data_IF_604061560306
#
_entry.id   IF_604061560306
#
_cell.length_a   1.000
_cell.length_b   1.000
_cell.length_c   1.000
_cell.angle_alpha   90.00
_cell.angle_beta   90.00
_cell.angle_gamma   90.00
#
_symmetry.space_group_name_H-M   'P 1'
#
loop_
_entity.id
_entity.type
_entity.pdbx_description
1 polymer ?
#
# COMPACT_ATOMS: atom_id res chain seq x y z
N UNK A 1 -7.73 1.92 -15.80
CA UNK A 1 -6.69 2.62 -15.68
C UNK A 1 -6.35 4.01 -15.19
N UNK A 2 -6.27 4.30 -14.33
CA UNK A 2 -6.02 5.40 -13.36
C UNK A 2 -4.97 6.45 -14.27
N UNK A 3 -5.27 7.65 -14.10
CA UNK A 3 -4.09 8.74 -14.92
C UNK A 3 -2.50 8.82 -13.93
N UNK A 4 -1.45 9.23 -14.03
CA UNK A 4 -0.52 9.64 -12.91
C UNK A 4 -0.52 10.81 -12.78
N UNK A 5 -0.58 11.20 -11.40
CA UNK A 5 -0.45 12.75 -11.49
C UNK A 5 0.86 13.16 -10.18
N UNK A 6 1.08 14.41 -10.81
CA UNK A 6 2.54 14.69 -10.18
C UNK A 6 1.94 15.53 -8.69
N UNK A 7 2.70 15.55 -7.69
CA UNK A 7 2.60 16.33 -6.65
C UNK A 7 4.02 16.61 -6.20
N UNK A 8 3.68 17.82 -5.00
CA UNK A 8 4.75 17.74 -4.54
C UNK A 8 4.75 17.62 -3.10
N UNK A 9 5.81 17.34 -2.51
CA UNK A 9 5.66 16.76 -1.02
C UNK A 9 6.82 17.00 -0.12
N UNK A 10 7.09 17.13 1.30
CA UNK A 10 7.98 17.15 1.78
C UNK A 10 8.83 16.66 1.80
N UNK A 11 10.53 17.41 1.67
CA UNK A 11 11.41 16.32 1.15
C UNK A 11 12.13 15.57 2.66
N UNK A 12 11.19 15.82 3.64
CA UNK A 12 12.04 14.19 4.83
C UNK A 12 11.05 13.52 4.57
N UNK A 13 9.88 14.17 4.11
CA UNK A 13 9.03 12.51 4.35
C UNK A 13 8.96 11.85 3.08
N UNK A 14 9.62 12.36 2.27
CA UNK A 14 10.14 11.75 1.12
C UNK A 14 11.33 11.24 1.08
N UNK A 15 12.32 11.41 1.89
CA UNK A 15 13.87 11.07 2.44
C UNK A 15 13.17 9.45 3.29
N UNK A 16 12.22 9.72 4.18
CA UNK A 16 11.78 8.58 4.91
C UNK A 16 11.18 7.53 4.19
N UNK A 17 10.52 7.97 3.07
CA UNK A 17 9.58 7.02 2.11
C UNK A 17 10.59 6.20 1.09
N UNK A 18 11.63 7.01 0.69
CA UNK A 18 12.88 6.66 0.17
C UNK A 18 13.70 5.17 0.68
N UNK A 19 13.76 5.81 2.32
CA UNK A 19 14.08 4.58 3.07
C UNK A 19 13.42 3.54 3.03
N UNK A 20 12.18 3.65 3.72
CA UNK A 20 11.43 2.37 4.47
C UNK A 20 11.20 1.41 2.80
N UNK A 21 10.80 2.10 1.34
CA UNK A 21 10.11 1.82 0.60
C UNK A 21 11.79 0.89 -0.15
N UNK A 22 12.56 0.51 0.07
CA UNK A 22 13.97 0.43 -0.23
C UNK A 22 13.94 -1.17 0.92
N UNK A 23 13.64 -0.54 2.36
CA UNK A 23 13.33 -2.30 3.31
C UNK A 23 12.13 -2.85 2.75
N UNK A 24 11.53 -2.33 2.46
CA UNK A 24 10.07 -3.28 2.11
C UNK A 24 9.72 -3.63 0.96
N UNK A 25 11.01 -3.23 -0.32
CA UNK A 25 10.88 -3.76 -2.03
C UNK A 25 9.79 -2.96 -2.13
N UNK A 26 9.07 -1.94 -2.01
CA UNK A 26 8.45 -0.99 -2.77
C UNK A 26 9.43 0.05 -3.73
N UNK A 27 8.50 1.21 -4.57
CA UNK A 27 8.85 2.08 -5.23
C UNK A 27 8.75 3.31 -3.81
N UNK A 28 9.35 4.48 -4.37
CA UNK A 28 9.26 5.33 -3.73
C UNK A 28 7.88 5.90 -3.27
N UNK A 29 7.12 5.83 -4.85
CA UNK A 29 5.74 6.36 -4.83
C UNK A 29 4.97 5.72 -4.11
N UNK A 30 5.21 3.63 -4.52
CA UNK A 30 4.11 3.25 -3.86
C UNK A 30 4.18 3.30 -2.28
N UNK A 31 5.40 3.56 -1.57
CA UNK A 31 5.03 3.65 -0.53
C UNK A 31 4.86 4.95 0.20
N UNK A 32 4.80 6.03 -0.65
CA UNK A 32 3.88 7.18 -0.09
C UNK A 32 2.65 7.34 -0.26
N UNK A 33 2.38 6.12 -1.19
CA UNK A 33 0.93 5.49 -1.55
C UNK A 33 0.35 4.74 -0.13
N UNK A 34 0.71 3.62 -0.03
CA UNK A 34 0.23 2.66 0.71
C UNK A 34 0.27 3.65 2.60
N UNK A 35 1.06 4.83 2.43
CA UNK A 35 1.13 5.56 4.03
C UNK A 35 -0.39 6.46 4.01
N UNK A 36 -0.99 6.80 2.68
CA UNK A 36 -1.80 7.50 2.26
C UNK A 36 -3.08 7.02 2.98
N UNK A 37 -3.30 5.58 2.43
CA UNK A 37 -3.86 4.69 2.05
C UNK A 37 -4.60 4.49 3.75
N UNK A 38 -3.17 4.03 4.24
CA UNK A 38 -3.55 3.98 5.50
C UNK A 38 -3.65 4.76 6.35
N UNK A 39 -3.50 5.73 6.35
CA UNK A 39 -4.25 7.31 7.05
C UNK A 39 -5.64 7.59 7.05
N UNK A 40 -5.48 7.28 5.56
CA UNK A 40 -7.07 7.48 5.28
C UNK A 40 -8.17 6.20 5.75
N UNK A 41 -7.45 5.29 5.95
CA UNK A 41 -8.60 4.13 5.90
C UNK A 41 -8.40 4.21 7.82
N UNK A 42 -7.34 4.95 8.44
CA UNK A 42 -7.31 5.35 10.36
C UNK A 42 -8.29 6.08 10.25
N UNK A 43 -8.48 7.21 9.60
CA UNK A 43 -8.97 8.21 10.11
C UNK A 43 -10.56 7.71 9.71
N UNK A 44 -10.78 6.99 8.50
CA UNK A 44 -12.27 6.33 8.72
C UNK A 44 -12.40 5.38 9.78
N UNK A 45 -11.93 4.69 10.60
CA UNK A 45 -12.06 3.74 11.53
C UNK A 45 -11.39 4.08 12.63
N UNK A 46 -11.53 4.94 13.23
CA UNK A 46 -11.05 5.56 14.33
C UNK A 46 -10.80 4.59 15.75
N UNK A 47 -11.73 3.38 15.55
CA UNK A 47 -11.51 2.54 16.12
C UNK A 47 -10.93 1.21 16.03
N UNK A 48 -10.35 0.75 15.17
CA UNK A 48 -9.57 -0.40 14.63
C UNK A 48 -8.12 0.17 15.05
N UNK A 49 -7.50 -1.03 15.19
CA UNK A 49 -5.74 -0.59 15.96
C UNK A 49 -5.07 -0.68 14.00
N UNK A 50 -3.87 0.80 14.28
CA UNK A 50 -3.34 0.62 12.85
C UNK A 50 -2.98 -0.16 12.56
N UNK A 51 -2.19 -1.55 13.54
CA UNK A 51 -1.76 -2.43 13.07
C UNK A 51 -2.60 -3.47 12.46
N UNK A 52 -3.46 -3.52 12.57
CA UNK A 52 -4.71 -4.35 11.74
C UNK A 52 -4.74 -4.01 10.60
N UNK A 53 -5.31 -2.51 10.17
CA UNK A 53 -5.91 -1.81 9.74
C UNK A 53 -4.34 -1.86 7.79
N UNK A 54 -2.70 -1.87 8.50
CA UNK A 54 -1.94 -1.73 7.63
C UNK A 54 -1.95 -3.24 7.29
N UNK A 55 -1.95 -4.37 8.20
CA UNK A 55 -2.13 -5.48 7.57
C UNK A 55 -3.14 -5.86 6.44
N UNK A 56 -3.97 -5.68 6.44
CA UNK A 56 -5.19 -5.49 5.80
C UNK A 56 -5.18 -5.14 4.56
N UNK A 57 -4.55 -4.09 4.27
CA UNK A 57 -3.84 -3.08 3.29
C UNK A 57 -3.46 -3.57 2.52
N UNK A 58 -2.16 -3.99 3.06
CA UNK A 58 -0.68 -5.04 2.64
C UNK A 58 -1.70 -6.31 2.03
N UNK A 59 -1.97 -7.25 2.93
CA UNK A 59 -2.88 -8.08 2.35
C UNK A 59 -3.52 -8.16 0.93
N UNK A 60 -4.58 -6.69 0.43
CA UNK A 60 -4.86 -6.28 -0.30
C UNK A 60 -4.43 -6.26 -1.73
N UNK A 61 -2.45 -5.84 -1.42
CA UNK A 61 -1.86 -5.10 -2.20
C UNK A 61 -1.12 -6.37 -2.67
N UNK A 62 -1.43 -7.73 -2.11
CA UNK A 62 -0.24 -8.82 -2.62
C UNK A 62 -0.83 -9.53 -3.92
N UNK A 63 -0.06 -9.28 -4.68
CA UNK A 63 -0.66 -10.43 -5.73
C UNK A 63 -1.20 -11.52 -5.73
N UNK A 64 -2.21 -11.78 -6.53
CA UNK A 64 -3.14 -13.05 -5.82
C UNK A 64 -2.38 -14.13 -6.67
N UNK A 65 -1.85 -13.41 -7.91
CA UNK A 65 -0.83 -14.79 -8.44
C UNK A 65 0.10 -15.17 -7.47
N UNK A 66 0.23 -15.02 -6.40
CA UNK A 66 1.16 -15.59 -5.67
C UNK A 66 0.36 -16.28 -4.80
N UNK A 67 -0.88 -16.31 -4.35
CA UNK A 67 -1.36 -17.31 -3.61
C UNK A 67 -2.59 -18.00 -4.09
N UNK A 68 -2.66 -17.65 -5.54
CA UNK A 68 -3.43 -19.06 -6.28
C UNK A 68 -2.50 -19.85 -6.61
N UNK A 69 -2.85 -19.93 -6.69
CA UNK A 69 -3.26 -20.50 -7.04
C UNK A 69 -3.69 -21.17 -7.44
N UNK A 70 -4.61 -19.72 -7.42
CA UNK A 70 -4.95 -19.92 -7.70
C UNK A 70 -5.58 -19.58 -8.34
N UNK A 71 -6.01 -19.59 -8.79
CA UNK A 71 -5.98 -19.46 -9.58
C UNK A 71 -7.24 -19.47 -9.69
N UNK A 72 -7.17 -19.28 -9.96
CA UNK A 72 -7.59 -19.56 -10.51
C UNK A 72 -8.57 -19.35 -10.73
N UNK A 73 -8.80 -19.02 -10.11
CA UNK A 73 -9.10 -18.94 -11.32
C UNK A 73 -9.53 -18.73 -11.45
N UNK A 74 -10.12 -18.33 -10.82
CA UNK A 74 -9.92 -18.42 -11.07
C UNK A 74 -10.80 -18.14 -11.76
N UNK A 75 -10.80 -17.57 -11.24
CA UNK A 75 -10.89 -17.90 -11.71
C UNK A 75 -10.95 -17.30 -11.71
N UNK A 76 -11.77 -17.21 -11.58
CA UNK A 76 -11.54 -17.67 -12.16
C UNK A 76 -11.18 -17.44 -11.67
N UNK A 77 -11.88 -17.15 -12.28
CA UNK A 77 -10.96 -16.78 -11.93
C UNK A 77 -10.96 -17.59 -12.05
#
# INVERSE_FOLDING_TARGET
MSASISIRINQDLYEQAKQDAALEHRSITGQIEFWAQLGRAAIDNPDLPISFIAESLASMKEPREQSQPFIPRSRNK
#
